data_IF_464366016421
#
_entry.id   IF_464366016421
#
_cell.length_a   1.000
_cell.length_b   1.000
_cell.length_c   1.000
_cell.angle_alpha   90.00
_cell.angle_beta   90.00
_cell.angle_gamma   90.00
#
_symmetry.space_group_name_H-M   'P 1'
#
loop_
_entity.id
_entity.type
_entity.pdbx_description
1 polymer ?
#
# COMPACT_ATOMS: atom_id res chain seq x y z
N UNK A 1 -41.40 -50.08 23.90
CA UNK A 1 -40.60 -51.23 22.97
C UNK A 1 -39.98 -50.73 21.59
N UNK A 2 -38.67 -50.38 21.72
CA UNK A 2 -38.23 -49.66 21.16
C UNK A 2 -36.67 -49.66 20.50
N UNK A 3 -36.73 -50.63 19.31
CA UNK A 3 -34.88 -51.14 19.36
C UNK A 3 -34.27 -50.24 18.57
N UNK A 4 -33.05 -50.14 19.18
CA UNK A 4 -31.71 -49.31 18.93
C UNK A 4 -31.00 -50.17 18.06
N UNK A 5 -30.30 -49.58 17.33
CA UNK A 5 -29.58 -50.09 15.95
C UNK A 5 -28.23 -50.66 16.64
N UNK A 6 -28.11 -51.45 16.60
CA UNK A 6 -26.57 -51.73 16.76
C UNK A 6 -25.41 -51.09 15.62
N UNK A 7 -24.56 -49.95 15.44
CA UNK A 7 -23.48 -49.48 15.05
C UNK A 7 -22.08 -50.32 14.97
N UNK A 8 -21.78 -51.10 14.28
CA UNK A 8 -20.23 -52.01 14.15
C UNK A 8 -19.22 -51.02 13.46
N UNK A 9 -18.20 -50.20 14.17
CA UNK A 9 -16.96 -49.71 13.47
C UNK A 9 -16.58 -50.40 12.85
N UNK A 10 -15.79 -50.01 11.29
CA UNK A 10 -14.93 -50.92 10.65
C UNK A 10 -13.19 -50.93 11.39
N UNK A 11 -12.53 -51.52 11.87
CA UNK A 11 -11.05 -51.30 12.13
C UNK A 11 -10.40 -51.42 10.97
N UNK A 12 -10.08 -49.80 10.99
CA UNK A 12 -8.95 -49.76 9.83
C UNK A 12 -7.40 -49.71 10.85
N UNK A 13 -6.86 -50.90 9.66
CA UNK A 13 -5.03 -51.42 10.09
C UNK A 13 -4.66 -50.03 9.76
N UNK A 14 -3.54 -49.59 10.85
CA UNK A 14 -2.72 -48.44 10.82
C UNK A 14 -1.47 -49.25 10.66
N UNK A 15 -1.16 -48.68 8.83
CA UNK A 15 0.19 -49.07 8.64
C UNK A 15 0.82 -47.75 8.59
N UNK A 16 2.05 -48.19 9.98
CA UNK A 16 3.04 -46.74 10.09
C UNK A 16 3.86 -46.72 8.76
N UNK A 17 4.65 -45.43 8.77
CA UNK A 17 5.34 -45.48 7.85
C UNK A 17 6.64 -45.37 7.84
N UNK A 18 7.27 -46.23 7.93
CA UNK A 18 8.83 -46.19 7.86
C UNK A 18 9.76 -45.11 7.99
N UNK A 19 10.44 -44.90 8.73
CA UNK A 19 11.03 -44.11 8.82
C UNK A 19 13.15 -44.48 8.11
N UNK A 20 12.39 -43.76 6.96
CA UNK A 20 14.54 -44.30 6.53
C UNK A 20 15.03 -42.51 6.54
N UNK A 21 15.95 -42.59 7.64
CA UNK A 21 17.22 -41.51 8.16
C UNK A 21 18.10 -41.52 6.69
N UNK A 22 18.00 -40.71 6.20
CA UNK A 22 19.06 -40.06 5.38
C UNK A 22 20.09 -39.21 5.57
N UNK A 23 21.17 -39.45 5.33
CA UNK A 23 22.65 -38.48 6.11
C UNK A 23 22.46 -37.23 5.77
N UNK A 24 22.75 -36.07 6.76
CA UNK A 24 23.61 -34.55 6.69
C UNK A 24 24.38 -34.68 5.92
N UNK A 25 23.62 -33.90 4.56
CA UNK A 25 24.75 -32.96 3.97
C UNK A 25 24.60 -31.30 4.15
N UNK A 26 25.72 -30.99 4.66
CA UNK A 26 26.66 -29.87 5.10
C UNK A 26 26.16 -28.83 3.96
N UNK A 27 25.17 -27.97 4.29
CA UNK A 27 24.74 -26.57 3.23
C UNK A 27 26.23 -26.03 3.27
N UNK A 28 26.96 -25.80 2.11
CA UNK A 28 27.64 -25.01 1.56
C UNK A 28 26.70 -23.78 0.72
N UNK A 29 26.59 -23.33 1.87
CA UNK A 29 25.97 -21.32 1.48
C UNK A 29 26.89 -20.96 0.60
N UNK A 30 26.60 -20.37 -0.68
CA UNK A 30 26.91 -19.21 -1.34
C UNK A 30 26.68 -17.99 -0.52
N UNK A 31 27.40 -17.61 -0.17
CA UNK A 31 26.49 -16.03 0.47
C UNK A 31 26.36 -15.38 -0.77
N UNK A 32 24.90 -14.95 -1.11
CA UNK A 32 24.65 -13.88 -2.01
C UNK A 32 25.12 -12.30 -1.20
N UNK A 33 26.15 -12.15 -1.66
CA UNK A 33 27.16 -10.66 -1.52
C UNK A 33 25.48 -9.34 -1.76
N UNK A 34 25.97 -8.80 -0.38
CA UNK A 34 25.17 -7.80 -0.19
C UNK A 34 25.71 -6.61 -1.31
N UNK A 35 24.61 -6.07 -1.83
CA UNK A 35 25.11 -5.49 -2.90
C UNK A 35 25.83 -4.25 -2.54
N UNK A 36 25.48 -4.07 -1.26
CA UNK A 36 26.60 -2.76 -0.41
C UNK A 36 27.44 -2.94 -0.28
N UNK A 37 28.00 -4.68 0.17
CA UNK A 37 29.26 -4.92 0.69
C UNK A 37 30.54 -4.46 -0.22
N UNK A 38 30.27 -4.64 -1.68
CA UNK A 38 31.29 -4.03 -2.58
C UNK A 38 31.28 -2.40 -2.39
N UNK A 39 30.11 -1.45 -2.05
CA UNK A 39 30.86 -0.43 -1.40
C UNK A 39 31.48 0.30 -0.30
N UNK A 40 31.13 -0.83 0.59
CA UNK A 40 31.69 -0.87 1.63
C UNK A 40 33.21 -0.99 1.52
N UNK A 41 33.32 -1.87 1.03
CA UNK A 41 35.20 -2.18 0.85
C UNK A 41 35.46 -1.37 -0.31
N UNK A 42 34.64 -0.59 -0.96
CA UNK A 42 35.46 0.27 -1.76
C UNK A 42 36.06 2.28 -0.72
N UNK A 43 35.18 1.89 0.57
CA UNK A 43 35.77 2.96 0.98
C UNK A 43 36.66 2.87 2.30
N UNK A 44 37.36 1.11 2.24
CA UNK A 44 37.84 0.86 2.74
C UNK A 44 39.16 1.00 2.56
N UNK A 45 39.58 0.96 1.12
CA UNK A 45 40.49 1.04 0.27
C UNK A 45 41.46 2.67 -0.20
N UNK A 46 40.41 3.52 0.77
CA UNK A 46 41.19 5.22 0.50
C UNK A 46 41.86 5.71 1.69
N UNK A 47 42.37 5.07 2.61
CA UNK A 47 43.06 5.41 3.77
C UNK A 47 44.24 4.86 3.43
N UNK A 48 45.17 5.29 3.26
CA UNK A 48 46.65 5.66 2.63
C UNK A 48 47.20 6.65 3.56
N UNK A 49 47.35 6.99 4.59
CA UNK A 49 48.83 7.57 4.97
C UNK A 49 49.11 8.55 4.02
N UNK A 50 48.36 10.07 4.66
CA UNK A 50 49.77 10.93 4.53
C UNK A 50 49.32 11.59 5.96
N UNK A 51 50.96 11.33 6.54
CA UNK A 51 50.76 11.93 8.15
C UNK A 51 51.61 13.80 7.65
N UNK A 52 51.19 14.09 8.73
CA UNK A 52 52.30 15.17 9.15
C UNK A 52 51.97 16.86 8.35
N UNK A 53 52.06 17.87 8.89
CA UNK A 53 51.71 19.15 9.20
C UNK A 53 52.18 20.45 8.32
N UNK A 54 50.89 20.59 9.36
CA UNK A 54 51.11 22.45 8.94
C UNK A 54 49.98 22.69 9.66
N UNK A 55 50.42 23.38 10.84
CA UNK A 55 49.75 24.87 11.10
C UNK A 55 48.77 25.29 10.43
N UNK A 56 47.86 26.03 11.84
CA UNK A 56 46.55 27.08 11.57
C UNK A 56 47.25 28.20 11.40
N UNK A 57 46.41 28.66 10.76
CA UNK A 57 45.59 30.36 10.82
C UNK A 57 44.33 30.51 10.94
N UNK A 58 43.78 31.48 12.28
CA UNK A 58 42.76 31.68 12.04
C UNK A 58 42.48 32.72 11.35
N UNK A 59 40.90 33.27 11.24
CA UNK A 59 40.57 34.96 10.72
C UNK A 59 39.48 34.51 10.28
N UNK A 60 38.25 35.55 10.41
CA UNK A 60 37.21 36.26 10.11
C UNK A 60 37.47 36.42 8.64
N UNK A 61 36.10 35.86 7.87
CA UNK A 61 35.92 36.75 6.41
C UNK A 61 34.36 37.74 6.62
N UNK A 62 33.94 39.12 7.04
CA UNK A 62 32.81 39.72 6.34
C UNK A 62 32.73 40.31 5.31
N UNK A 63 31.42 40.67 5.10
CA UNK A 63 30.86 41.06 3.98
C UNK A 63 31.89 42.12 3.06
N UNK A 64 31.81 42.12 1.54
CA UNK A 64 31.66 43.13 0.47
C UNK A 64 31.41 42.54 -0.56
N UNK A 65 30.31 43.52 -1.14
CA UNK A 65 29.95 44.21 -2.52
C UNK A 65 30.38 44.10 -3.56
N UNK A 66 29.37 43.83 -4.79
CA UNK A 66 29.68 43.91 -6.07
C UNK A 66 30.80 44.81 -6.53
N UNK A 67 31.23 44.91 -7.74
CA UNK A 67 30.94 45.54 -8.96
C UNK A 67 30.97 44.87 -10.34
N UNK A 68 29.92 44.29 -11.53
CA UNK A 68 29.72 45.28 -12.42
C UNK A 68 31.00 45.45 -13.07
N UNK A 69 31.24 44.82 -14.49
CA UNK A 69 31.25 45.23 -15.57
C UNK A 69 32.87 44.96 -16.32
N UNK A 70 32.99 44.27 -17.65
CA UNK A 70 33.06 44.57 -19.13
C UNK A 70 33.54 43.55 -19.74
N UNK A 71 33.69 43.15 -21.06
CA UNK A 71 33.88 41.94 -21.78
C UNK A 71 35.13 42.01 -22.63
N UNK A 72 35.76 40.62 -22.90
CA UNK A 72 36.75 40.58 -23.67
C UNK A 72 36.81 39.30 -23.81
N UNK A 73 37.54 39.27 -25.59
CA UNK A 73 37.05 38.59 -26.49
C UNK A 73 37.70 37.17 -26.81
N UNK A 74 37.54 36.30 -27.58
CA UNK A 74 38.27 35.16 -28.50
C UNK A 74 38.67 34.04 -27.46
N UNK A 75 38.73 32.52 -27.85
CA UNK A 75 38.99 31.69 -27.36
C UNK A 75 38.80 30.52 -28.60
N UNK A 76 39.38 29.61 -29.08
CA UNK A 76 39.28 28.80 -30.38
C UNK A 76 38.83 27.86 -29.58
N UNK A 77 37.74 27.35 -31.02
CA UNK A 77 36.89 26.18 -30.46
C UNK A 77 37.49 25.00 -30.19
N UNK A 78 37.68 24.06 -29.45
CA UNK A 78 37.61 22.99 -29.19
C UNK A 78 36.13 21.93 -30.03
N UNK A 79 36.61 20.62 -30.74
CA UNK A 79 35.36 19.94 -31.20
C UNK A 79 34.44 19.59 -30.20
N UNK A 80 33.25 19.75 -29.93
CA UNK A 80 32.55 19.06 -29.16
C UNK A 80 31.70 17.82 -29.52
N UNK A 81 31.69 17.24 -29.28
CA UNK A 81 31.57 15.85 -29.32
C UNK A 81 29.90 15.32 -29.26
N UNK A 82 29.41 15.31 -30.39
CA UNK A 82 28.03 14.84 -30.91
C UNK A 82 27.75 13.38 -29.96
N UNK A 83 26.94 13.33 -28.73
CA UNK A 83 26.72 12.63 -27.53
C UNK A 83 25.52 12.34 -28.03
N UNK A 84 24.99 11.35 -29.10
CA UNK A 84 24.15 11.25 -29.69
C UNK A 84 23.08 11.31 -27.97
N UNK A 85 22.20 11.07 -28.31
CA UNK A 85 20.87 10.93 -27.23
C UNK A 85 20.41 9.65 -27.16
N UNK A 86 20.43 8.88 -26.36
CA UNK A 86 20.15 7.59 -26.34
C UNK A 86 18.71 7.50 -26.08
N UNK A 87 18.34 6.54 -27.73
CA UNK A 87 17.22 6.28 -28.19
C UNK A 87 16.25 5.48 -26.97
N UNK A 88 14.90 6.33 -26.41
CA UNK A 88 14.26 5.57 -25.91
C UNK A 88 13.21 4.58 -26.58
N UNK A 89 13.67 3.31 -25.64
CA UNK A 89 13.00 2.28 -26.18
C UNK A 89 11.41 2.27 -25.59
N UNK A 90 10.45 1.84 -26.88
CA UNK A 90 9.61 2.18 -26.30
C UNK A 90 8.91 1.01 -25.29
N UNK A 91 8.56 1.42 -24.42
CA UNK A 91 8.03 1.09 -23.12
C UNK A 91 6.71 -0.08 -23.60
N UNK A 92 7.00 -1.23 -23.12
CA UNK A 92 5.98 -2.30 -23.58
C UNK A 92 4.83 -1.83 -22.32
N UNK A 93 3.46 -1.77 -23.34
CA UNK A 93 2.15 -1.31 -22.45
C UNK A 93 1.68 -2.73 -21.72
N UNK A 94 2.32 -2.84 -20.61
CA UNK A 94 1.16 -3.87 -19.33
C UNK A 94 0.06 -3.55 -19.80
N UNK A 95 -0.79 -4.45 -20.04
CA UNK A 95 -2.68 -4.26 -19.49
C UNK A 95 -2.11 -4.72 -18.09
N UNK A 96 -2.21 -3.78 -17.00
CA UNK A 96 -1.42 -3.93 -15.78
C UNK A 96 -3.08 -4.03 -14.76
N UNK A 97 -4.21 -4.00 -15.35
CA UNK A 97 -5.14 -4.42 -14.35
C UNK A 97 -5.73 -5.76 -14.99
N UNK A 98 -5.88 -6.52 -14.12
CA UNK A 98 -6.95 -8.09 -14.48
C UNK A 98 -8.17 -7.73 -14.97
N UNK A 99 -8.39 -7.58 -16.26
CA UNK A 99 -9.56 -7.43 -16.89
C UNK A 99 -9.88 -8.88 -16.79
N UNK A 100 -10.80 -9.21 -15.90
CA UNK A 100 -11.59 -10.43 -15.78
C UNK A 100 -11.91 -10.72 -17.46
N UNK A 101 -11.35 -11.65 -18.17
CA UNK A 101 -11.81 -11.78 -19.47
C UNK A 101 -13.06 -12.57 -19.33
N UNK A 102 -14.17 -12.10 -19.29
CA UNK A 102 -15.65 -12.61 -18.99
C UNK A 102 -15.54 -13.56 -20.32
N UNK A 103 -14.80 -15.18 -19.63
CA UNK A 103 -15.41 -15.87 -21.11
C UNK A 103 -16.53 -16.13 -21.02
N UNK A 104 -17.16 -15.90 -22.44
CA UNK A 104 -18.63 -16.32 -23.02
C UNK A 104 -18.69 -17.40 -22.56
N UNK A 105 -19.93 -17.71 -21.07
CA UNK A 105 -20.05 -19.01 -21.38
C UNK A 105 -20.86 -19.59 -22.49
N UNK A 106 -20.87 -20.41 -22.93
CA UNK A 106 -22.18 -20.96 -24.00
C UNK A 106 -23.36 -20.96 -23.33
N UNK A 107 -24.49 -21.05 -24.29
CA UNK A 107 -25.45 -21.26 -23.78
C UNK A 107 -26.10 -22.52 -23.53
N UNK A 108 -25.52 -23.19 -23.01
CA UNK A 108 -26.22 -24.48 -21.99
C UNK A 108 -27.25 -23.94 -21.04
N UNK A 109 -28.67 -24.71 -21.46
CA UNK A 109 -29.70 -24.36 -20.91
C UNK A 109 -30.13 -24.92 -19.58
N UNK A 110 -30.63 -24.27 -18.36
CA UNK A 110 -31.35 -24.85 -17.22
C UNK A 110 -30.52 -24.63 -16.15
N UNK A 111 -31.26 -24.64 -15.05
CA UNK A 111 -32.96 -24.34 -14.99
C UNK A 111 -33.15 -23.23 -14.31
N UNK A 112 -34.20 -22.35 -13.78
CA UNK A 112 -34.81 -21.14 -13.10
C UNK A 112 -34.32 -21.34 -11.69
N UNK A 113 -33.30 -21.07 -10.98
CA UNK A 113 -32.72 -20.98 -10.08
C UNK A 113 -32.89 -19.41 -9.96
N UNK A 114 -33.87 -18.97 -9.54
CA UNK A 114 -34.32 -17.22 -8.73
C UNK A 114 -32.82 -16.61 -8.44
N UNK A 115 -32.82 -15.92 -9.97
CA UNK A 115 -31.65 -14.66 -9.83
C UNK A 115 -32.35 -13.74 -8.82
N UNK A 116 -31.49 -14.04 -7.79
CA UNK A 116 -31.24 -13.36 -6.69
C UNK A 116 -30.37 -11.78 -7.02
N UNK A 117 -31.16 -11.32 -8.00
CA UNK A 117 -31.26 -9.82 -8.30
C UNK A 117 -30.08 -9.35 -7.15
N UNK A 118 -28.71 -9.26 -6.95
CA UNK A 118 -28.29 -8.80 -5.67
C UNK A 118 -28.34 -7.15 -5.85
N UNK A 119 -28.80 -6.95 -4.50
CA UNK A 119 -29.86 -5.75 -4.27
C UNK A 119 -28.05 -4.74 -5.02
N UNK A 120 -28.90 -4.27 -5.82
CA UNK A 120 -28.23 -3.23 -7.17
C UNK A 120 -27.67 -2.34 -6.23
N UNK A 121 -26.19 -2.34 -5.77
CA UNK A 121 -25.41 -1.34 -5.37
C UNK A 121 -25.58 -0.26 -6.32
N UNK A 122 -26.02 0.76 -5.44
CA UNK A 122 -25.91 2.24 -5.50
C UNK A 122 -24.42 2.70 -5.96
N UNK A 123 -24.40 2.66 -7.06
CA UNK A 123 -23.10 3.48 -7.47
C UNK A 123 -22.38 4.37 -6.51
N UNK A 124 -21.36 3.90 -5.86
CA UNK A 124 -20.58 4.70 -5.50
C UNK A 124 -20.91 6.34 -5.49
N UNK A 125 -20.95 7.21 -4.86
CA UNK A 125 -21.80 8.59 -5.53
C UNK A 125 -20.31 8.80 -6.47
N UNK A 126 -20.97 8.85 -8.14
CA UNK A 126 -20.22 9.25 -8.82
C UNK A 126 -19.50 10.81 -8.87
N UNK A 127 -19.62 11.56 -7.92
CA UNK A 127 -19.23 12.71 -8.05
C UNK A 127 -18.13 12.83 -6.28
N UNK A 128 -17.80 11.58 -5.55
CA UNK A 128 -17.36 11.83 -4.56
C UNK A 128 -15.84 11.70 -5.21
N UNK A 129 -15.16 12.89 -5.37
CA UNK A 129 -13.89 13.11 -5.79
C UNK A 129 -12.63 12.97 -4.69
N UNK A 130 -12.73 13.02 -3.42
CA UNK A 130 -12.36 13.30 -2.01
C UNK A 130 -12.69 12.48 -1.32
N UNK A 131 -11.84 11.80 -0.03
CA UNK A 131 -11.78 11.02 0.33
C UNK A 131 -11.61 11.79 2.26
N UNK A 132 -11.98 11.48 2.91
CA UNK A 132 -11.18 11.95 4.14
C UNK A 132 -11.38 11.06 5.11
N UNK A 133 -9.95 10.53 5.90
CA UNK A 133 -10.72 9.31 6.69
C UNK A 133 -10.54 10.09 8.37
N UNK A 134 -11.86 10.00 8.73
CA UNK A 134 -12.12 10.27 9.97
C UNK A 134 -12.22 8.90 11.08
N UNK A 135 -11.20 8.21 11.47
CA UNK A 135 -11.89 6.78 12.16
C UNK A 135 -12.82 6.89 13.23
N UNK A 136 -13.78 6.03 12.94
CA UNK A 136 -13.52 4.32 12.24
C UNK A 136 -13.95 4.82 10.54
N UNK A 137 -14.25 5.88 10.61
CA UNK A 137 -15.10 5.86 8.67
C UNK A 137 -14.48 6.48 7.81
N UNK A 138 -14.71 5.94 6.68
CA UNK A 138 -13.86 7.39 5.42
C UNK A 138 -14.80 8.12 4.84
N UNK A 139 -15.12 9.14 4.68
CA UNK A 139 -16.37 10.03 4.30
C UNK A 139 -15.57 10.68 2.95
N UNK A 140 -16.72 10.44 1.69
CA UNK A 140 -16.71 11.20 1.00
C UNK A 140 -16.85 12.56 1.00
N UNK A 141 -15.91 13.74 1.03
CA UNK A 141 -16.28 14.91 1.37
C UNK A 141 -17.09 16.35 0.56
N UNK A 142 -17.19 15.62 -0.77
CA UNK A 142 -18.52 16.44 -1.80
C UNK A 142 -19.74 16.01 -1.29
N UNK A 143 -19.94 14.72 -0.42
CA UNK A 143 -21.06 14.18 0.11
C UNK A 143 -21.40 14.38 1.16
N UNK A 144 -22.56 15.47 1.62
CA UNK A 144 -22.97 15.60 2.74
C UNK A 144 -22.53 14.84 3.50
N UNK A 145 -21.18 14.63 4.08
CA UNK A 145 -20.36 13.93 5.09
C UNK A 145 -20.85 12.38 5.52
N UNK A 146 -21.28 11.47 4.53
CA UNK A 146 -21.90 10.26 4.06
C UNK A 146 -20.88 9.23 4.79
N UNK A 147 -20.84 8.52 5.05
CA UNK A 147 -19.10 7.41 5.72
C UNK A 147 -19.36 6.56 4.41
N UNK A 148 -18.73 6.54 3.83
CA UNK A 148 -18.29 5.10 2.43
C UNK A 148 -17.70 4.23 2.73
N UNK A 149 -16.94 4.47 3.93
CA UNK A 149 -16.17 2.91 4.26
C UNK A 149 -16.37 3.06 5.90
N UNK A 150 -16.05 1.89 6.42
CA UNK A 150 -16.51 1.66 8.05
C UNK A 150 -15.14 0.65 7.93
N UNK A 151 -14.54 0.95 8.93
CA UNK A 151 -13.08 0.43 9.24
C UNK A 151 -13.26 -0.19 10.82
N UNK A 152 -13.03 -1.07 10.95
CA UNK A 152 -13.09 -1.81 12.22
C UNK A 152 -11.99 -2.61 12.89
N UNK A 153 -11.14 -2.13 14.09
CA UNK A 153 -10.20 -2.41 14.66
C UNK A 153 -10.40 -4.01 15.13
N UNK A 154 -9.22 -4.85 14.94
CA UNK A 154 -9.38 -6.10 15.72
C UNK A 154 -8.50 -5.94 16.60
N UNK A 155 -8.82 -5.86 17.60
CA UNK A 155 -7.58 -6.22 18.77
C UNK A 155 -7.10 -7.98 19.20
N UNK A 156 -5.92 -8.27 19.79
CA UNK A 156 -5.52 -9.16 20.24
C UNK A 156 -5.77 -9.35 21.93
N UNK A 157 -5.75 -9.99 22.62
CA UNK A 157 -5.84 -10.65 23.82
C UNK A 157 -5.44 -9.56 24.97
N UNK A 158 -4.30 -9.21 24.39
CA UNK A 158 -3.48 -8.39 25.11
C UNK A 158 -4.43 -6.79 25.29
N UNK A 159 -4.89 -6.64 24.12
CA UNK A 159 -5.47 -5.20 23.72
C UNK A 159 -5.11 -4.42 22.92
N UNK A 160 -4.13 -4.97 21.97
CA UNK A 160 -3.22 -4.45 21.14
C UNK A 160 -4.04 -4.22 19.70
N UNK A 161 -3.33 -3.88 19.05
CA UNK A 161 -4.32 -3.89 17.59
C UNK A 161 -3.26 -4.84 16.62
N UNK A 162 -4.46 -6.01 16.67
CA UNK A 162 -3.54 -7.14 15.74
C UNK A 162 -4.13 -6.85 14.47
N UNK A 163 -5.25 -6.70 14.03
CA UNK A 163 -5.73 -6.37 12.54
C UNK A 163 -6.79 -5.71 12.45
N UNK A 164 -6.80 -5.09 10.69
CA UNK A 164 -7.83 -3.95 10.48
C UNK A 164 -8.64 -4.86 9.40
N UNK A 165 -10.01 -4.40 9.57
CA UNK A 165 -10.62 -4.63 9.11
C UNK A 165 -12.09 -3.29 7.88
N UNK A 166 -12.14 -3.35 6.53
CA UNK A 166 -12.69 -2.33 6.00
C UNK A 166 -13.45 -3.25 5.30
N UNK A 167 -14.35 -2.39 4.93
CA UNK A 167 -16.10 -2.58 4.50
C UNK A 167 -16.85 -1.42 3.62
N UNK A 168 -17.26 -1.36 3.20
CA UNK A 168 -18.28 -0.52 2.07
C UNK A 168 -19.66 -0.47 3.34
N UNK A 169 -19.96 0.67 3.51
CA UNK A 169 -20.98 1.12 4.37
C UNK A 169 -22.37 1.08 2.93
N UNK A 170 -23.61 0.57 3.44
CA UNK A 170 -24.75 0.58 2.87
C UNK A 170 -25.49 1.85 2.82
N UNK A 171 -26.00 2.07 1.67
CA UNK A 171 -26.99 3.09 1.55
C UNK A 171 -27.84 3.10 2.71
N UNK A 172 -28.39 2.02 2.91
CA UNK A 172 -29.43 2.02 4.11
C UNK A 172 -28.97 2.03 5.87
N UNK A 173 -27.48 1.62 6.12
CA UNK A 173 -26.75 2.30 7.03
C UNK A 173 -26.45 3.62 7.14
N UNK A 174 -26.04 4.54 5.96
CA UNK A 174 -25.81 5.83 6.04
C UNK A 174 -26.66 6.74 6.59
N UNK A 175 -27.51 6.29 6.53
CA UNK A 175 -29.27 7.03 6.72
C UNK A 175 -29.40 7.03 8.26
N UNK A 176 -28.97 6.14 9.57
CA UNK A 176 -28.79 6.01 10.70
C UNK A 176 -27.56 6.60 11.11
N UNK A 177 -26.70 7.36 10.48
CA UNK A 177 -25.51 7.95 10.96
C UNK A 177 -26.05 9.84 10.12
N UNK A 178 -26.61 9.87 9.45
CA UNK A 178 -27.15 11.53 9.25
C UNK A 178 -27.95 11.83 10.25
N UNK A 179 -28.55 11.56 11.59
CA UNK A 179 -28.89 12.38 12.63
C UNK A 179 -28.40 12.89 12.71
N UNK A 180 -28.46 14.76 13.42
CA UNK A 180 -27.76 15.65 14.43
C UNK A 180 -26.95 14.83 15.70
N UNK A 181 -25.79 15.18 15.78
CA UNK A 181 -25.27 15.08 17.35
C UNK A 181 -25.53 15.19 18.47
N UNK A 182 -27.21 15.79 18.70
CA UNK A 182 -28.29 16.05 19.61
C UNK A 182 -28.99 14.85 20.26
N UNK A 183 -28.48 13.67 19.55
CA UNK A 183 -28.84 12.02 20.15
C UNK A 183 -27.63 11.47 19.82
N UNK A 184 -26.48 11.60 19.92
CA UNK A 184 -25.27 10.50 19.57
C UNK A 184 -25.06 9.90 21.07
N UNK A 185 -25.77 10.77 22.09
CA UNK A 185 -25.35 10.37 23.43
C UNK A 185 -25.58 9.41 23.59
N UNK A 186 -26.43 8.31 22.91
CA UNK A 186 -27.45 7.62 23.00
C UNK A 186 -27.53 6.24 21.96
N UNK A 187 -26.62 6.54 20.88
CA UNK A 187 -26.76 6.47 19.60
C UNK A 187 -26.26 4.69 19.27
N UNK A 188 -26.83 4.54 18.25
CA UNK A 188 -26.27 3.00 17.75
C UNK A 188 -25.22 3.40 17.00
N UNK A 189 -24.23 2.84 17.34
CA UNK A 189 -22.81 2.88 16.64
C UNK A 189 -23.01 1.71 15.50
N UNK A 190 -23.38 2.14 14.42
CA UNK A 190 -23.08 1.21 13.74
C UNK A 190 -22.32 0.28 13.81
N UNK A 191 -23.27 -1.16 13.65
CA UNK A 191 -22.18 -2.45 13.68
C UNK A 191 -21.96 -2.72 12.45
N UNK A 192 -20.16 -3.45 13.07
CA UNK A 192 -19.07 -3.75 11.62
C UNK A 192 -20.26 -5.14 11.45
N UNK A 193 -20.17 -5.07 9.96
CA UNK A 193 -21.20 -6.25 9.17
C UNK A 193 -19.36 -7.11 8.89
N UNK A 194 -18.96 -8.05 9.16
CA UNK A 194 -17.43 -9.25 8.86
C UNK A 194 -18.11 -9.57 7.79
N UNK A 195 -19.36 -10.36 7.40
CA UNK A 195 -19.31 -10.69 6.00
C UNK A 195 -18.97 -9.77 4.86
N UNK A 196 -19.44 -8.89 4.55
CA UNK A 196 -18.99 -7.65 4.14
C UNK A 196 -17.84 -7.18 4.07
N UNK A 197 -17.02 -7.66 4.67
CA UNK A 197 -15.51 -7.29 4.88
C UNK A 197 -14.86 -7.61 3.57
N UNK A 198 -14.72 -6.44 2.67
CA UNK A 198 -13.34 -6.25 1.36
C UNK A 198 -12.03 -6.67 1.97
N UNK A 199 -11.32 -6.03 2.89
CA UNK A 199 -9.66 -6.24 2.61
C UNK A 199 -9.67 -6.37 4.55
N UNK A 200 -8.92 -7.48 4.90
CA UNK A 200 -8.69 -7.54 6.19
C UNK A 200 -6.88 -7.04 6.04
N UNK A 201 -6.53 -5.92 7.08
CA UNK A 201 -4.79 -5.66 6.85
C UNK A 201 -4.80 -6.29 8.24
N UNK A 202 -3.12 -6.96 8.05
CA UNK A 202 -2.16 -7.12 9.01
C UNK A 202 -1.52 -6.03 9.31
N UNK A 203 0.21 -6.51 10.10
CA UNK A 203 1.10 -5.66 10.06
C UNK A 203 2.60 -5.87 9.14
N UNK A 204 1.79 -7.00 8.20
CA UNK A 204 2.76 -7.38 6.68
C UNK A 204 2.29 -7.04 5.81
N UNK A 205 0.47 -7.04 5.62
CA UNK A 205 -0.04 -7.30 3.88
C UNK A 205 -1.50 -7.33 4.01
N UNK A 206 -2.09 -6.92 3.29
CA UNK A 206 -3.66 -6.50 3.02
C UNK A 206 -3.81 -7.80 2.35
N UNK A 207 -4.95 -8.09 2.51
CA UNK A 207 -5.97 -9.71 2.05
C UNK A 207 -7.26 -9.46 1.13
N UNK A 208 -7.38 -9.29 0.16
CA UNK A 208 -9.22 -9.45 0.00
C UNK A 208 -10.03 -10.78 0.88
N UNK A 209 -11.49 -10.16 1.01
CA UNK A 209 -12.19 -11.29 1.40
C UNK A 209 -13.21 -11.62 0.66
N UNK A 210 -13.86 -10.32 0.18
CA UNK A 210 -14.86 -10.56 -0.89
C UNK A 210 -14.40 -11.02 -2.38
N UNK A 211 -15.72 -11.35 -3.34
CA UNK A 211 -16.08 -11.59 -4.22
C UNK A 211 -15.87 -10.60 -5.30
N UNK A 212 -15.48 -8.95 -4.83
CA UNK A 212 -15.75 -8.07 -5.03
C UNK A 212 -13.90 -7.42 -4.74
N UNK A 213 -13.18 -8.19 -4.05
CA UNK A 213 -11.88 -7.67 -3.85
C UNK A 213 -10.82 -8.26 -4.64
N UNK A 214 -8.96 -7.63 -4.71
CA UNK A 214 -8.70 -8.14 -5.14
C UNK A 214 -7.99 -9.78 -4.71
N UNK A 215 -7.85 -10.87 -5.24
CA UNK A 215 -7.54 -12.02 -4.95
C UNK A 215 -5.66 -12.18 -4.32
N UNK A 216 -5.57 -12.43 -3.42
CA UNK A 216 -3.82 -12.66 -3.02
C UNK A 216 -3.70 -11.68 -1.97
N UNK A 217 -2.42 -11.21 -1.61
CA UNK A 217 -1.90 -10.86 -0.40
C UNK A 217 -1.01 -9.40 -1.33
N UNK A 218 -1.56 -8.14 -1.05
CA UNK A 218 -1.12 -6.95 -1.18
C UNK A 218 -0.30 -6.28 0.25
N UNK A 219 0.98 -6.42 -0.18
CA UNK A 219 2.23 -6.11 0.65
C UNK A 219 3.05 -4.77 -0.09
N UNK A 220 3.12 -4.02 1.31
CA UNK A 220 3.49 -2.44 1.17
C UNK A 220 5.33 -2.30 1.51
N UNK A 221 5.62 -1.47 0.58
CA UNK A 221 7.35 -1.28 0.84
C UNK A 221 7.65 -0.21 0.99
N UNK A 222 8.17 0.55 1.82
CA UNK A 222 8.41 1.92 1.64
C UNK A 222 10.03 1.85 1.64
N UNK A 223 10.79 3.35 1.28
CA UNK A 223 12.60 3.11 0.74
C UNK A 223 11.92 4.76 0.75
N UNK A 224 13.44 5.69 1.00
CA UNK A 224 13.61 6.75 0.19
C UNK A 224 15.00 6.82 -0.60
N UNK A 225 14.43 8.03 -1.69
CA UNK A 225 15.53 8.44 -3.37
C UNK A 225 16.82 8.65 -2.57
N UNK A 226 17.91 8.69 -3.27
CA UNK A 226 19.23 9.05 -2.72
C UNK A 226 18.71 10.52 -3.11
N UNK A 227 17.99 11.33 -2.96
CA UNK A 227 17.64 12.91 -2.80
C UNK A 227 16.38 12.95 -1.49
N UNK A 228 16.36 12.35 -0.76
CA UNK A 228 15.98 12.03 0.62
C UNK A 228 14.41 12.15 0.51
N UNK A 229 14.02 11.76 -0.49
CA UNK A 229 12.26 12.04 -0.75
C UNK A 229 11.77 10.46 -0.25
N UNK A 230 10.63 10.35 0.31
CA UNK A 230 10.36 8.86 1.02
C UNK A 230 9.34 8.74 -0.46
N UNK A 231 9.47 7.35 -0.87
CA UNK A 231 8.53 6.56 -1.59
C UNK A 231 8.09 5.61 -0.93
N UNK A 232 6.58 5.28 -0.91
CA UNK A 232 6.26 3.95 -1.34
C UNK A 232 5.53 3.31 -2.37
N UNK A 233 5.69 1.83 -2.61
CA UNK A 233 5.12 0.66 -2.97
C UNK A 233 4.21 -0.24 -2.44
N UNK A 234 3.38 -0.57 -3.28
CA UNK A 234 2.60 -1.24 -2.90
C UNK A 234 2.00 -2.39 -4.33
N UNK A 235 2.56 -3.88 -3.49
CA UNK A 235 2.48 -4.61 -4.54
C UNK A 235 1.14 -6.20 -4.75
N UNK A 236 0.87 -6.38 -5.65
CA UNK A 236 -0.22 -7.47 -5.64
C UNK A 236 0.92 -8.62 -6.03
N UNK A 237 0.55 -9.52 -4.51
CA UNK A 237 1.58 -10.30 -4.41
C UNK A 237 0.35 -11.82 -4.62
N UNK A 238 0.97 -12.84 -5.99
CA UNK A 238 -0.13 -13.98 -6.21
C UNK A 238 0.82 -14.88 -5.84
N UNK A 239 -0.05 -16.30 -5.84
CA UNK A 239 0.53 -17.32 -5.97
C UNK A 239 1.23 -17.97 -6.99
N UNK A 240 2.44 -18.23 -7.47
CA UNK A 240 2.86 -18.73 -8.54
C UNK A 240 2.16 -19.39 -9.43
N UNK A 241 1.84 -19.45 -10.67
CA UNK A 241 0.41 -19.63 -11.62
C UNK A 241 1.65 -20.43 -12.42
N UNK A 242 2.78 -20.72 -12.08
CA UNK A 242 2.93 -22.30 -13.12
C UNK A 242 3.09 -23.59 -12.84
N UNK A 243 2.01 -23.92 -13.35
CA UNK A 243 1.28 -24.99 -12.90
C UNK A 243 2.53 -26.52 -12.58
N UNK A 244 3.63 -26.05 -12.23
CA UNK A 244 4.35 -27.31 -11.90
C UNK A 244 4.21 -27.89 -11.02
N UNK A 245 3.56 -29.49 -11.04
CA UNK A 245 3.62 -30.59 -10.30
C UNK A 245 4.46 -30.55 -9.12
N UNK A 246 5.00 -29.94 -9.43
CA UNK A 246 6.86 -29.69 -8.03
C UNK A 246 6.92 -28.33 -7.27
N UNK A 247 5.60 -27.98 -7.81
CA UNK A 247 5.86 -26.20 -6.63
C UNK A 247 5.52 -26.64 -5.68
N UNK A 248 5.97 -27.53 -5.15
CA UNK A 248 6.31 -27.92 -3.58
C UNK A 248 5.86 -26.74 -2.63
N UNK A 249 5.15 -26.64 -1.55
CA UNK A 249 5.28 -25.25 -0.31
C UNK A 249 6.00 -25.15 0.35
N UNK A 250 7.25 -26.20 0.06
CA UNK A 250 8.71 -26.09 0.83
C UNK A 250 9.83 -24.97 -0.05
N UNK A 251 8.81 -23.72 -0.85
CA UNK A 251 9.71 -22.51 -0.90
C UNK A 251 10.51 -22.22 -2.08
N UNK A 252 10.67 -23.02 -3.60
CA UNK A 252 11.40 -22.53 -3.91
C UNK A 252 10.69 -21.47 -5.11
N UNK A 253 9.36 -21.80 -5.79
CA UNK A 253 8.97 -20.71 -6.28
C UNK A 253 8.18 -19.09 -6.12
N UNK A 254 9.34 -18.57 -6.39
CA UNK A 254 9.00 -16.85 -5.91
C UNK A 254 7.60 -16.44 -6.19
N UNK A 255 7.02 -15.94 -5.54
CA UNK A 255 5.37 -15.26 -5.87
C UNK A 255 5.55 -14.31 -6.96
N UNK A 256 4.57 -14.35 -7.58
CA UNK A 256 4.87 -13.39 -8.89
C UNK A 256 4.35 -12.25 -7.70
N UNK A 257 5.06 -11.25 -8.03
CA UNK A 257 4.81 -9.61 -7.84
C UNK A 257 4.33 -8.57 -8.74
N UNK A 258 3.17 -8.41 -8.72
CA UNK A 258 3.00 -6.97 -9.67
C UNK A 258 2.85 -5.51 -8.79
N UNK A 259 3.16 -4.81 -9.55
CA UNK A 259 3.05 -2.95 -8.68
C UNK A 259 1.50 -3.02 -8.60
N UNK A 260 1.13 -2.50 -7.89
CA UNK A 260 -0.15 -1.58 -8.20
C UNK A 260 -0.42 -0.30 -8.26
N UNK A 261 0.68 -0.06 -7.03
CA UNK A 261 0.71 1.54 -7.03
C UNK A 261 1.79 2.16 -6.41
N UNK A 262 2.63 3.16 -6.75
CA UNK A 262 3.94 3.89 -6.26
C UNK A 262 3.42 5.43 -6.02
N UNK A 263 4.04 5.60 -4.57
CA UNK A 263 3.07 6.77 -3.78
C UNK A 263 4.54 7.38 -3.74
N UNK A 264 4.84 9.11 -3.93
CA UNK A 264 5.66 9.78 -4.13
C UNK A 264 5.45 11.09 -3.42
N UNK A 265 6.04 11.19 -2.48
CA UNK A 265 5.47 12.77 -2.42
C UNK A 265 3.74 13.46 -1.96
N UNK A 266 3.05 11.95 -1.68
CA UNK A 266 1.65 12.44 -1.77
C UNK A 266 1.01 11.60 -3.40
N UNK A 267 1.86 11.68 -4.21
CA UNK A 267 0.82 11.55 -5.61
C UNK A 267 0.89 10.25 -5.95
N UNK A 268 -0.05 9.70 -5.64
CA UNK A 268 -0.19 8.24 -6.46
C UNK A 268 -0.25 7.62 -7.68
N UNK A 269 0.60 7.18 -7.91
CA UNK A 269 0.74 6.51 -9.51
C UNK A 269 0.24 5.17 -9.58
N UNK A 270 -0.63 4.54 -10.62
CA UNK A 270 -0.65 3.50 -11.02
C UNK A 270 0.61 2.87 -11.07
N UNK A 271 0.55 1.12 -11.58
CA UNK A 271 1.62 0.54 -12.63
C UNK A 271 2.27 1.35 -14.41
N UNK A 272 1.43 1.91 -14.55
CA UNK A 272 1.76 2.07 -15.80
C UNK A 272 2.76 3.92 -15.76
N UNK A 273 2.32 4.02 -14.15
CA UNK A 273 2.99 6.17 -14.00
C UNK A 273 1.58 6.86 -13.95
N UNK A 274 0.90 5.93 -14.55
CA UNK A 274 -0.60 7.47 -14.70
C UNK A 274 -1.04 7.64 -13.13
N UNK A 275 -0.90 9.20 -12.75
CA UNK A 275 -1.41 9.31 -11.79
C UNK A 275 -2.85 9.12 -11.44
N UNK A 276 -3.29 8.43 -10.36
CA UNK A 276 -4.17 7.65 -9.96
C UNK A 276 -5.37 8.92 -8.82
N UNK A 277 -4.18 9.56 -7.77
CA UNK A 277 -4.71 10.41 -6.75
C UNK A 277 -3.70 11.09 -6.11
N UNK A 278 -3.96 11.75 -5.46
CA UNK A 278 -3.41 12.79 -4.60
C UNK A 278 -3.56 13.03 -3.10
N UNK A 279 -3.20 12.25 -2.22
CA UNK A 279 -2.70 12.99 -0.83
C UNK A 279 -2.44 14.38 -0.10
N UNK A 280 -3.43 14.99 0.27
CA UNK A 280 -3.39 16.34 0.66
C UNK A 280 -2.65 16.07 1.80
N UNK A 281 -1.22 16.24 2.24
CA UNK A 281 -1.00 16.38 3.61
C UNK A 281 -1.29 17.64 4.06
N UNK A 282 -2.68 18.24 5.48
CA UNK A 282 -2.68 19.41 5.77
C UNK A 282 -1.57 20.29 5.69
N UNK A 283 -1.21 20.77 5.04
CA UNK A 283 0.09 21.79 4.59
C UNK A 283 -0.76 23.10 5.48
N UNK A 284 -0.66 23.10 6.74
CA UNK A 284 -1.11 24.27 7.28
C UNK A 284 0.46 24.96 7.61
N UNK A 285 0.74 25.73 6.56
CA UNK A 285 2.09 26.37 5.82
C UNK A 285 2.91 26.30 6.22
N UNK A 286 3.91 25.66 5.62
CA UNK A 286 5.51 26.02 5.82
C UNK A 286 6.53 25.64 4.83
N UNK A 287 6.30 26.64 3.96
CA UNK A 287 7.49 27.01 3.44
C UNK A 287 8.15 28.13 3.58
N UNK A 288 7.93 29.00 4.71
CA UNK A 288 8.19 30.23 5.51
C UNK A 288 9.65 29.34 6.38
N UNK A 289 10.69 30.05 6.73
CA UNK A 289 11.36 29.68 7.41
C UNK A 289 11.67 30.00 8.76
N UNK A 290 10.30 29.28 9.67
CA UNK A 290 9.75 29.88 10.74
C UNK A 290 10.20 27.91 11.66
N UNK A 291 10.15 26.69 10.38
CA UNK A 291 10.18 25.47 11.63
C UNK A 291 11.42 25.26 12.21
N UNK A 292 12.12 25.91 12.43
CA UNK A 292 12.95 26.26 13.86
C UNK A 292 12.52 26.28 15.26
N UNK A 293 11.62 26.60 15.37
CA UNK A 293 10.78 27.09 16.52
C UNK A 293 9.50 26.10 17.02
N UNK A 294 9.21 25.11 16.08
CA UNK A 294 7.59 24.26 16.24
C UNK A 294 8.26 23.38 17.32
N UNK A 295 7.96 24.05 18.66
CA UNK A 295 8.05 23.68 20.46
C UNK A 295 7.28 22.21 19.96
N UNK A 296 7.63 21.09 21.20
CA UNK A 296 7.14 19.98 20.85
C UNK A 296 6.07 20.16 22.28
N UNK A 297 5.33 21.42 21.66
CA UNK A 297 3.56 21.01 22.55
C UNK A 297 3.33 19.99 21.80
N UNK A 298 2.55 19.03 22.56
CA UNK A 298 1.93 17.74 22.74
C UNK A 298 0.22 17.85 22.48
N UNK A 299 -0.52 17.55 21.62
CA UNK A 299 -1.87 18.02 21.20
C UNK A 299 -2.18 18.71 20.30
N UNK A 300 -1.61 17.72 19.01
CA UNK A 300 -3.17 16.97 19.02
C UNK A 300 -4.37 17.34 17.75
N UNK A 301 -3.49 18.40 16.92
CA UNK A 301 -4.68 18.75 15.69
C UNK A 301 -4.48 17.06 14.83
N UNK A 302 -5.37 16.24 15.23
CA UNK A 302 -5.76 15.42 14.34
C UNK A 302 -5.92 16.30 12.93
N UNK A 303 -4.56 16.20 12.33
CA UNK A 303 -4.72 16.64 10.85
C UNK A 303 -5.20 15.49 9.83
N UNK A 304 -6.57 15.69 9.15
CA UNK A 304 -7.48 15.05 8.84
C UNK A 304 -6.79 14.54 7.45
N UNK A 305 -6.52 13.29 7.01
CA UNK A 305 -5.81 13.06 6.32
C UNK A 305 -6.70 12.82 4.74
N UNK A 306 -6.57 13.29 3.60
CA UNK A 306 -7.23 13.84 2.91
C UNK A 306 -6.68 12.92 1.20
N UNK A 307 -7.46 12.21 0.89
CA UNK A 307 -7.04 11.75 -0.51
C UNK A 307 -7.80 12.35 -1.71
N UNK A 308 -7.65 12.67 -2.61
CA UNK A 308 -7.87 13.08 -4.18
C UNK A 308 -7.95 12.08 -5.29
N UNK A 309 -8.94 11.54 -5.82
CA UNK A 309 -8.88 10.24 -6.58
C UNK A 309 -9.42 10.97 -7.64
N UNK A 310 -8.54 10.45 -8.80
CA UNK A 310 -8.88 11.58 -10.01
C UNK A 310 -9.83 10.22 -11.09
N UNK A 311 -10.38 11.35 -11.63
CA UNK A 311 -12.07 10.89 -12.64
C UNK A 311 -11.79 8.94 -13.06
N UNK A 312 -10.48 8.78 -13.69
CA UNK A 312 -10.88 8.12 -14.49
C UNK A 312 -10.72 6.67 -13.41
N UNK A 313 -10.61 7.13 -12.30
CA UNK A 313 -10.11 5.82 -11.28
C UNK A 313 -12.17 5.65 -10.90
N UNK A 314 -12.64 6.66 -10.67
CA UNK A 314 -13.87 6.43 -10.20
C UNK A 314 -15.03 5.57 -11.17
N UNK A 315 -14.35 5.86 -12.53
CA UNK A 315 -15.52 4.92 -13.28
C UNK A 315 -15.18 3.19 -12.81
N UNK A 316 -13.86 3.03 -12.59
CA UNK A 316 -13.91 1.84 -11.89
C UNK A 316 -14.07 1.49 -10.29
N UNK A 317 -15.30 1.53 -9.86
CA UNK A 317 -15.28 0.42 -8.74
C UNK A 317 -14.79 -0.19 -7.85
N UNK A 318 -13.83 -0.97 -8.54
CA UNK A 318 -12.90 -2.03 -7.76
C UNK A 318 -11.80 -1.69 -7.85
N UNK A 319 -11.01 -0.64 -8.20
CA UNK A 319 -9.89 0.14 -8.58
C UNK A 319 -10.12 1.22 -7.58
N UNK A 320 -10.99 1.94 -7.53
CA UNK A 320 -11.58 2.75 -6.96
C UNK A 320 -11.34 2.38 -4.78
N UNK A 321 -12.03 1.08 -4.92
CA UNK A 321 -11.90 0.40 -3.42
C UNK A 321 -10.99 0.22 -3.00
N UNK A 322 -9.82 -0.21 -4.14
CA UNK A 322 -8.16 -0.78 -3.95
C UNK A 322 -7.89 0.36 -3.52
N UNK A 323 -7.94 1.62 -3.86
CA UNK A 323 -7.52 2.40 -4.02
C UNK A 323 -7.09 3.05 -2.49
N UNK A 324 -8.57 3.07 -2.27
CA UNK A 324 -8.91 3.76 -0.67
C UNK A 324 -8.75 2.96 0.45
N UNK A 325 -8.78 1.51 -0.14
CA UNK A 325 -7.93 0.22 0.74
C UNK A 325 -6.23 0.21 1.14
N UNK A 326 -5.79 0.45 0.00
CA UNK A 326 -4.37 1.04 0.02
C UNK A 326 -3.98 2.54 0.63
N UNK A 327 -4.92 3.21 0.22
CA UNK A 327 -4.49 4.18 1.14
C UNK A 327 -4.43 4.26 2.55
N UNK A 328 -5.24 3.41 3.26
CA UNK A 328 -5.81 3.16 4.65
C UNK A 328 -4.78 2.09 4.72
N UNK A 329 -4.59 1.68 4.50
CA UNK A 329 -3.00 0.24 4.72
C UNK A 329 -2.37 1.03 5.04
N UNK A 330 -1.58 2.18 4.25
CA UNK A 330 -0.36 3.18 4.17
C UNK A 330 -0.25 3.59 5.51
N UNK A 331 -1.14 4.52 5.66
CA UNK A 331 -2.00 5.05 7.25
C UNK A 331 -1.67 4.52 8.28
N UNK A 332 -2.00 2.89 8.61
CA UNK A 332 -2.14 2.19 9.30
C UNK A 332 -0.68 1.77 9.63
N UNK A 333 0.00 0.85 8.64
CA UNK A 333 1.48 0.96 8.54
C UNK A 333 2.68 2.07 9.27
N UNK A 334 1.75 3.04 8.79
CA UNK A 334 3.20 4.43 9.19
C UNK A 334 3.10 4.50 10.70
N UNK A 335 1.88 3.86 11.33
CA UNK A 335 1.34 4.87 12.75
C UNK A 335 0.51 6.28 12.88
N UNK A 336 0.32 6.89 10.99
CA UNK A 336 -0.79 7.64 11.13
C UNK A 336 -1.79 7.44 11.13
N UNK A 337 -2.78 6.56 11.63
CA UNK A 337 -4.04 6.45 11.59
C UNK A 337 -4.43 6.74 13.29
N UNK A 338 -4.95 7.71 13.26
CA UNK A 338 -5.32 8.51 15.05
C UNK A 338 -7.02 7.06 14.90
N UNK A 339 -6.94 6.85 16.43
CA UNK A 339 -7.90 5.83 16.34
C UNK A 339 -8.19 7.40 17.55
N UNK A 340 -9.57 7.94 18.18
CA UNK A 340 -10.18 8.30 18.96
C UNK A 340 -10.23 7.50 19.74
N UNK A 341 -9.80 7.22 21.36
CA UNK A 341 -10.01 6.74 22.00
C UNK A 341 -11.76 7.24 22.36
N UNK A 342 -12.31 6.20 22.37
CA UNK A 342 -13.66 6.38 22.36
C UNK A 342 -14.34 6.67 24.43
#
# INVERSE_FOLDING_TARGET
MFRVPDYSAPSGESTAPSICSTPAKRNVYAEEKDPFDALRRASETSEEVFSDGALSPGSTWSNSTRPSSSPSPFSPGTPMFNIAAPVRRPIVKAKTFPSQERSPRFPGTGPEGLGKTLPGWMPLDEQAKTFRLQAPFVYASQSRNLPQYHIQQVLDRDGGPSSLNIRRVQPHETRSCSVPALHAGRGRRMRYNEDETLYTLSDFDMKGRGGSALEGSIQLTTGKTLWGGQWTRIWHVTKCRAQHHGCNYRGTCEPEKRLLFCVKKGVWEDADGVVVGREERGSLGSLGLGALLRDKGAGGENESRVLDVIEGVRKDERKGDLLVACWVMRLWMAGELGWEED
#
